data_IF_325954938775
#
_entry.id   IF_325954938775
#
_cell.length_a   1.000
_cell.length_b   1.000
_cell.length_c   1.000
_cell.angle_alpha   90.00
_cell.angle_beta   90.00
_cell.angle_gamma   90.00
#
_symmetry.space_group_name_H-M   'P 1'
#
loop_
_entity.id
_entity.type
_entity.pdbx_description
1 polymer ?
#
# COMPACT_ATOMS: atom_id res chain seq x y z
N UNK A 1 7.95 -2.46 -9.45
CA UNK A 1 7.55 -2.01 -8.08
C UNK A 1 7.98 -0.84 -7.78
N UNK A 2 9.62 -0.61 -8.76
CA UNK A 2 10.03 1.05 -8.40
C UNK A 2 9.22 2.01 -8.77
N UNK A 3 7.95 1.90 -9.84
CA UNK A 3 7.72 2.73 -10.79
C UNK A 3 6.00 3.11 -9.56
N UNK A 4 5.63 2.25 -8.79
CA UNK A 4 4.49 3.03 -7.83
C UNK A 4 5.24 3.26 -6.48
N UNK A 5 6.25 3.32 -6.29
CA UNK A 5 7.41 3.73 -4.99
C UNK A 5 7.74 5.28 -5.33
N UNK A 6 8.05 5.48 -7.08
CA UNK A 6 8.59 6.85 -7.49
C UNK A 6 6.93 7.56 -7.92
N UNK A 7 5.88 6.73 -8.36
CA UNK A 7 4.83 7.71 -8.20
C UNK A 7 4.35 8.23 -6.61
N UNK A 8 4.23 7.47 -6.27
CA UNK A 8 4.63 8.25 -4.34
C UNK A 8 5.28 8.92 -3.99
N UNK A 9 6.19 9.05 -4.31
CA UNK A 9 7.40 10.57 -4.20
C UNK A 9 7.13 11.49 -5.37
N UNK A 10 6.67 11.08 -6.52
CA UNK A 10 6.15 12.45 -7.09
C UNK A 10 4.99 12.93 -6.61
N UNK A 11 4.20 11.94 -6.15
CA UNK A 11 2.68 12.89 -5.85
C UNK A 11 3.07 13.93 -4.75
N UNK A 12 4.06 13.53 -3.61
CA UNK A 12 4.06 14.22 -2.24
C UNK A 12 3.28 14.03 -1.48
N UNK A 13 2.65 12.42 -1.21
CA UNK A 13 1.36 12.18 -0.80
C UNK A 13 1.66 11.72 0.64
N UNK A 14 3.05 11.23 1.09
CA UNK A 14 3.51 10.91 2.28
C UNK A 14 4.88 11.40 2.95
N UNK A 15 5.02 11.33 4.00
CA UNK A 15 6.23 12.04 4.29
C UNK A 15 6.62 10.73 5.63
N UNK A 16 7.95 10.33 5.98
CA UNK A 16 8.20 9.36 7.15
C UNK A 16 8.57 10.61 7.80
N UNK A 17 7.63 10.05 8.70
CA UNK A 17 8.19 10.85 10.17
C UNK A 17 8.22 9.49 11.22
N UNK A 18 8.61 10.03 12.60
CA UNK A 18 8.97 9.70 13.68
C UNK A 18 7.40 8.78 14.15
N UNK A 19 7.77 7.69 15.15
CA UNK A 19 6.30 7.45 15.47
C UNK A 19 6.12 8.19 16.77
N UNK A 20 4.95 8.82 16.82
CA UNK A 20 4.56 9.92 18.24
C UNK A 20 4.60 9.04 19.45
N UNK A 21 4.78 9.53 20.57
CA UNK A 21 5.18 9.00 21.80
C UNK A 21 4.03 8.28 21.86
N UNK A 22 3.59 7.08 22.94
CA UNK A 22 2.62 6.35 23.44
C UNK A 22 1.58 5.65 21.98
N UNK A 23 1.80 6.12 20.75
CA UNK A 23 1.89 4.92 19.55
C UNK A 23 2.40 4.19 19.50
N UNK A 24 1.14 3.08 18.58
CA UNK A 24 2.42 1.58 18.14
C UNK A 24 2.22 2.04 16.80
N UNK A 25 3.09 1.46 16.22
CA UNK A 25 3.42 1.15 14.66
C UNK A 25 2.63 0.36 14.06
N UNK A 26 2.02 0.53 12.87
CA UNK A 26 0.56 -0.48 12.46
C UNK A 26 1.63 -0.98 11.29
N UNK A 27 1.73 -2.40 11.68
CA UNK A 27 2.98 -3.23 10.16
C UNK A 27 1.54 -2.86 8.80
N UNK A 28 2.67 -3.11 7.93
CA UNK A 28 2.04 -2.85 6.37
C UNK A 28 2.07 -3.67 5.80
N UNK A 29 1.65 -4.54 4.66
CA UNK A 29 1.79 -5.46 3.85
C UNK A 29 1.44 -5.01 2.30
N UNK A 30 2.61 -5.48 1.73
CA UNK A 30 1.81 -5.15 0.15
C UNK A 30 0.88 -6.01 0.07
N UNK A 31 -0.25 -5.89 -0.78
CA UNK A 31 -1.38 -6.53 -1.99
C UNK A 31 -1.00 -6.31 -3.28
N UNK A 32 -0.66 -7.85 -3.74
CA UNK A 32 -0.26 -7.78 -5.16
C UNK A 32 -2.07 -8.13 -5.66
N UNK A 33 -2.57 -7.68 -6.99
CA UNK A 33 -3.32 -8.22 -7.78
C UNK A 33 -2.96 -8.05 -9.08
N UNK A 34 -3.26 -9.43 -10.43
CA UNK A 34 -3.29 -9.14 -11.65
C UNK A 34 -4.85 -8.73 -11.95
N UNK A 35 -4.20 -7.68 -13.02
CA UNK A 35 -5.85 -7.71 -13.97
C UNK A 35 -5.21 -8.19 -15.17
N UNK A 36 -6.25 -8.90 -15.03
CA UNK A 36 -6.58 -9.75 -16.75
C UNK A 36 -7.24 -8.89 -17.90
N UNK A 37 -7.29 -9.10 -18.99
CA UNK A 37 -8.35 -8.65 -20.30
C UNK A 37 -9.06 -9.68 -20.41
N UNK A 38 -10.47 -9.90 -21.27
CA UNK A 38 -11.07 -10.93 -21.44
C UNK A 38 -10.66 -12.07 -21.63
N UNK A 39 -9.24 -11.39 -22.69
CA UNK A 39 -8.70 -12.43 -23.70
C UNK A 39 -7.71 -13.27 -22.88
N UNK A 40 -7.61 -13.21 -21.51
CA UNK A 40 -7.02 -14.05 -20.05
C UNK A 40 -5.07 -13.33 -20.68
N UNK A 41 -5.07 -12.48 -21.63
CA UNK A 41 -3.86 -11.54 -21.40
C UNK A 41 -3.33 -10.84 -20.13
N UNK A 42 -2.34 -10.47 -19.91
CA UNK A 42 -2.39 -9.50 -19.09
C UNK A 42 -2.49 -8.22 -19.13
N UNK A 43 -3.84 -7.45 -18.33
CA UNK A 43 -3.51 -5.87 -18.25
C UNK A 43 -2.84 -5.15 -17.69
N UNK A 44 -2.62 -5.25 -16.25
CA UNK A 44 -1.90 -4.31 -15.71
C UNK A 44 -1.21 -5.50 -14.58
N UNK A 45 -0.11 -5.32 -13.73
CA UNK A 45 0.04 -5.46 -12.54
C UNK A 45 -0.66 -4.47 -11.59
N UNK A 46 -1.07 -4.96 -10.35
CA UNK A 46 -1.58 -3.67 -9.25
C UNK A 46 -0.85 -4.25 -7.98
N UNK A 47 -0.50 -2.94 -7.70
CA UNK A 47 0.17 -2.96 -6.03
C UNK A 47 -0.18 -2.77 -5.03
N UNK A 48 -0.68 -2.71 -3.89
CA UNK A 48 -1.28 -1.44 -2.93
C UNK A 48 -0.50 -1.81 -1.58
N UNK A 49 -0.18 -1.16 -0.97
CA UNK A 49 0.40 -1.19 0.70
C UNK A 49 -1.01 -0.83 1.43
N UNK A 50 -0.95 -1.97 2.07
CA UNK A 50 -2.45 -1.74 2.97
C UNK A 50 -1.83 -2.27 4.47
N UNK A 51 -2.09 -1.65 5.78
CA UNK A 51 -2.00 -1.80 6.68
C UNK A 51 -2.30 -3.53 6.77
N UNK A 52 -1.08 -4.12 7.76
CA UNK A 52 -1.32 -5.23 7.85
C UNK A 52 -2.07 -6.06 8.93
N UNK A 53 -2.39 -5.22 10.11
CA UNK A 53 -3.39 -5.97 11.69
C UNK A 53 -4.46 -4.42 12.14
N UNK A 54 -4.75 -4.15 10.93
CA UNK A 54 -6.37 -3.55 11.78
C UNK A 54 -7.30 -4.54 12.70
N UNK A 55 -6.90 -4.35 13.91
CA UNK A 55 -8.36 -5.05 14.78
C UNK A 55 -8.98 -3.97 14.42
N UNK A 56 -10.47 -4.11 14.11
CA UNK A 56 -11.38 -3.10 14.50
C UNK A 56 -11.56 -2.18 15.57
N UNK A 57 -11.38 -0.98 15.24
CA UNK A 57 -11.83 -0.42 16.57
C UNK A 57 -13.06 -0.86 17.27
N UNK A 58 -13.06 -1.61 18.17
CA UNK A 58 -14.60 -1.79 19.19
C UNK A 58 -14.73 0.00 19.31
N UNK A 59 -16.13 0.18 18.99
CA UNK A 59 -16.76 1.40 19.49
C UNK A 59 -17.82 0.83 20.39
#
# INVERSE_FOLDING_TARGET
MDEELQALENNQTWTLTALPNGKKAIGSRWVYKLKMNPDGTVNRYKARLVAKDIVKLKE
#
